data_IF_051487666674
#
_entry.id   IF_051487666674
#
_cell.length_a   1.000
_cell.length_b   1.000
_cell.length_c   1.000
_cell.angle_alpha   90.00
_cell.angle_beta   90.00
_cell.angle_gamma   90.00
#
_symmetry.space_group_name_H-M   'P 1'
#
loop_
_entity.id
_entity.type
_entity.pdbx_description
1 polymer ?
#
# COMPACT_ATOMS: atom_id res chain seq x y z
N UNK A 1 18.42 10.95 9.52
CA UNK A 1 17.39 9.67 8.65
C UNK A 1 18.43 9.28 6.97
N UNK A 2 19.01 9.85 6.38
CA UNK A 2 19.93 10.10 5.63
C UNK A 2 20.78 9.57 5.55
N UNK A 3 21.65 9.53 6.77
CA UNK A 3 22.82 8.46 7.10
C UNK A 3 22.22 7.14 6.96
N UNK A 4 20.91 6.83 7.81
CA UNK A 4 20.82 5.57 7.84
C UNK A 4 20.48 4.92 6.26
N UNK A 5 19.71 6.03 5.68
CA UNK A 5 19.22 5.41 4.32
C UNK A 5 20.69 5.05 3.49
N UNK A 6 21.61 5.55 4.06
CA UNK A 6 23.04 5.33 3.44
C UNK A 6 23.44 3.78 3.94
N UNK A 7 23.38 3.40 4.99
CA UNK A 7 23.99 2.14 5.71
C UNK A 7 22.93 0.87 5.06
N UNK A 8 21.80 1.07 5.45
CA UNK A 8 20.48 -0.08 5.50
C UNK A 8 19.54 -0.04 3.99
N UNK A 9 20.35 1.24 3.37
CA UNK A 9 19.04 1.43 2.22
C UNK A 9 17.58 2.69 2.67
N UNK A 10 17.22 2.89 1.64
CA UNK A 10 16.15 3.94 1.49
C UNK A 10 14.91 3.43 1.88
N UNK A 11 14.82 1.80 1.21
CA UNK A 11 13.44 1.29 1.76
C UNK A 11 13.83 0.66 3.31
N UNK A 12 14.34 0.32 3.65
CA UNK A 12 14.83 -0.21 5.44
C UNK A 12 13.91 0.80 6.15
N UNK A 13 15.30 1.95 6.14
CA UNK A 13 14.41 3.48 6.92
C UNK A 13 13.40 3.46 6.47
N UNK A 14 12.97 3.40 5.42
CA UNK A 14 11.16 3.91 5.32
C UNK A 14 10.26 2.64 5.97
N UNK A 15 10.21 1.04 6.24
CA UNK A 15 10.15 0.60 6.94
C UNK A 15 10.21 1.39 8.90
N UNK A 16 11.14 1.12 9.29
CA UNK A 16 11.60 1.97 10.36
C UNK A 16 10.69 2.42 11.06
N UNK A 17 10.66 3.59 10.11
CA UNK A 17 9.82 4.65 10.17
C UNK A 17 8.57 4.31 10.03
N UNK A 18 7.81 3.59 9.40
CA UNK A 18 7.00 3.13 8.84
C UNK A 18 6.05 2.55 10.50
N UNK A 19 7.57 1.62 11.61
CA UNK A 19 6.85 0.88 12.64
C UNK A 19 6.74 1.36 14.28
N UNK A 20 8.58 2.63 13.84
CA UNK A 20 9.02 2.88 15.33
C UNK A 20 9.05 4.48 14.72
N UNK A 21 8.72 5.16 14.06
CA UNK A 21 8.39 6.33 14.36
C UNK A 21 7.85 7.19 15.60
N UNK A 22 8.88 8.18 15.64
CA UNK A 22 8.91 8.56 17.02
C UNK A 22 9.24 7.79 18.29
N UNK A 23 9.75 6.92 18.17
CA UNK A 23 10.64 5.96 19.53
C UNK A 23 12.06 6.11 19.39
N UNK A 24 12.39 5.86 20.57
CA UNK A 24 13.74 5.01 20.73
C UNK A 24 13.69 3.41 20.69
N UNK A 25 14.96 3.60 20.05
CA UNK A 25 14.66 1.88 19.70
C UNK A 25 16.66 1.79 20.24
N UNK A 26 16.73 0.52 21.08
CA UNK A 26 18.29 0.00 21.24
C UNK A 26 18.73 -0.36 20.39
N UNK A 27 20.31 -0.33 20.07
CA UNK A 27 20.93 -1.61 18.78
C UNK A 27 21.95 -2.12 20.03
N UNK A 28 21.77 -3.91 19.87
CA UNK A 28 21.90 -4.76 20.61
C UNK A 28 23.65 -4.35 20.24
N UNK A 29 24.66 -5.01 20.84
CA UNK A 29 26.27 -5.05 20.39
C UNK A 29 26.43 -6.21 19.43
N UNK A 30 25.77 -7.07 19.95
CA UNK A 30 25.72 -8.60 18.90
C UNK A 30 24.60 -8.80 18.49
N UNK A 31 24.71 -9.62 18.20
CA UNK A 31 23.72 -10.30 17.20
C UNK A 31 22.43 -11.52 18.51
N UNK A 32 21.78 -11.32 19.31
CA UNK A 32 21.04 -12.21 19.94
C UNK A 32 20.64 -13.02 18.98
N UNK A 33 20.33 -14.36 19.75
CA UNK A 33 20.20 -15.60 19.78
C UNK A 33 18.60 -15.60 19.75
N UNK A 34 17.95 -14.22 19.99
CA UNK A 34 16.41 -14.22 20.13
C UNK A 34 16.20 -12.94 18.75
N UNK A 35 15.32 -13.04 17.69
CA UNK A 35 15.28 -12.70 16.69
C UNK A 35 14.54 -10.93 17.21
N UNK A 36 15.38 -9.95 17.15
CA UNK A 36 15.12 -8.51 17.41
C UNK A 36 14.35 -7.81 16.28
N UNK A 37 13.34 -7.34 17.42
CA UNK A 37 11.87 -6.48 16.33
C UNK A 37 12.62 -5.68 15.14
N UNK A 38 13.61 -5.26 15.50
CA UNK A 38 14.27 -4.52 14.29
C UNK A 38 14.55 -5.67 12.73
N UNK A 39 15.65 -6.67 13.40
CA UNK A 39 15.50 -7.55 12.15
C UNK A 39 14.71 -8.41 12.11
N UNK A 40 13.94 -8.39 12.69
CA UNK A 40 12.31 -9.23 11.66
C UNK A 40 11.85 -8.19 10.68
N UNK A 41 11.87 -7.03 10.97
CA UNK A 41 11.78 -6.04 9.60
C UNK A 41 12.60 -6.12 8.63
N UNK A 42 13.82 -5.54 8.74
CA UNK A 42 14.71 -5.05 7.97
C UNK A 42 15.12 -6.29 6.94
N UNK A 43 15.50 -7.55 7.91
CA UNK A 43 16.25 -8.53 7.89
C UNK A 43 18.03 -8.49 8.40
N UNK A 44 18.16 -9.74 8.79
CA UNK A 44 19.59 -10.18 9.19
C UNK A 44 20.88 -9.44 8.68
N UNK A 45 21.13 -9.29 7.75
CA UNK A 45 22.15 -8.49 7.07
C UNK A 45 21.55 -6.79 7.07
N UNK A 46 20.81 -6.48 6.97
CA UNK A 46 20.53 -4.36 7.27
C UNK A 46 20.54 -4.57 8.82
N UNK A 47 20.33 -5.49 9.37
CA UNK A 47 20.67 -5.50 11.08
C UNK A 47 21.88 -5.59 11.64
N UNK A 48 22.55 -6.55 10.93
CA UNK A 48 23.98 -6.93 11.43
C UNK A 48 24.69 -5.08 10.94
N UNK A 49 24.32 -4.54 9.60
CA UNK A 49 25.18 -3.53 9.56
C UNK A 49 24.70 -2.44 10.42
N UNK A 50 23.60 -2.39 10.81
CA UNK A 50 23.07 -1.65 12.31
C UNK A 50 24.00 -1.38 13.07
N UNK A 51 24.33 -2.79 13.94
CA UNK A 51 24.91 -2.99 14.88
C UNK A 51 26.57 -2.68 14.65
N UNK A 52 26.77 -2.84 13.51
CA UNK A 52 28.32 -2.34 13.11
C UNK A 52 28.58 -1.00 13.53
N UNK A 53 27.22 -0.15 13.09
CA UNK A 53 27.54 1.43 13.26
C UNK A 53 27.28 1.82 14.07
N UNK A 54 26.36 1.49 14.86
CA UNK A 54 25.19 2.01 15.93
C UNK A 54 25.10 0.94 17.36
N UNK A 55 26.17 0.26 18.05
CA UNK A 55 26.49 -0.75 18.80
C UNK A 55 25.90 -0.09 19.97
N UNK A 56 25.45 -0.54 21.00
CA UNK A 56 25.10 -0.31 21.91
C UNK A 56 24.14 1.24 22.40
N UNK A 57 23.82 1.67 21.35
CA UNK A 57 23.66 2.85 21.22
C UNK A 57 21.62 2.86 21.10
N UNK A 58 21.42 4.21 21.47
CA UNK A 58 19.70 4.33 21.59
C UNK A 58 19.61 5.14 19.92
N UNK A 59 19.16 4.60 19.08
CA UNK A 59 18.49 5.44 17.73
C UNK A 59 16.99 5.85 17.90
N UNK A 60 17.07 7.28 17.64
CA UNK A 60 16.11 8.06 17.41
C UNK A 60 15.30 8.00 16.37
N UNK A 61 14.34 6.99 15.93
CA UNK A 61 13.62 6.73 14.79
C UNK A 61 12.83 8.36 14.40
N UNK A 62 12.74 9.42 13.14
CA UNK A 62 11.84 10.31 13.01
C UNK A 62 10.77 9.71 12.40
N UNK A 63 9.45 10.61 12.64
CA UNK A 63 8.24 10.26 12.07
C UNK A 63 8.31 10.33 10.62
N UNK A 64 7.48 9.47 9.72
CA UNK A 64 7.83 9.92 8.41
C UNK A 64 6.25 9.80 8.00
N UNK A 65 5.44 10.14 8.52
CA UNK A 65 3.98 9.14 8.38
C UNK A 65 3.69 10.20 7.45
N UNK A 66 3.61 10.97 6.99
CA UNK A 66 2.90 11.77 5.86
C UNK A 66 3.89 11.66 4.48
N UNK A 67 5.12 11.89 4.47
CA UNK A 67 6.03 11.22 3.63
C UNK A 67 5.60 9.88 3.05
N UNK A 68 5.54 8.46 4.12
CA UNK A 68 5.61 7.61 3.79
C UNK A 68 4.12 7.28 3.01
N UNK A 69 3.19 8.09 3.95
CA UNK A 69 1.44 8.03 2.67
C UNK A 69 1.28 8.66 1.50
N UNK A 70 2.48 9.91 1.44
CA UNK A 70 2.55 10.61 -0.03
C UNK A 70 3.46 9.55 -0.81
N UNK A 71 4.26 8.71 -0.72
CA UNK A 71 5.04 7.84 -1.59
C UNK A 71 4.22 6.70 -1.83
N UNK A 72 3.72 6.65 -0.80
CA UNK A 72 2.45 4.92 -1.31
C UNK A 72 1.27 5.49 -2.33
N UNK A 73 0.61 6.61 -2.17
CA UNK A 73 -0.14 6.98 -2.97
C UNK A 73 0.30 8.12 -4.57
N UNK A 74 1.26 8.49 -4.31
CA UNK A 74 2.11 8.96 -5.78
C UNK A 74 1.70 7.95 -6.84
N UNK A 75 1.90 6.45 -6.68
CA UNK A 75 2.43 5.80 -8.03
C UNK A 75 0.44 5.86 -8.30
N UNK A 76 -0.69 5.95 -7.34
CA UNK A 76 -2.09 6.06 -7.61
C UNK A 76 -2.16 7.19 -8.31
N UNK A 77 -2.16 8.15 -7.95
CA UNK A 77 -1.76 9.81 -8.24
C UNK A 77 -1.58 9.43 -9.81
N UNK A 78 -0.31 9.50 -10.01
CA UNK A 78 0.61 9.24 -11.82
C UNK A 78 -0.50 8.35 -12.21
N UNK A 79 -0.98 7.14 -12.25
CA UNK A 79 -1.96 6.49 -12.59
C UNK A 79 -3.01 7.44 -12.99
N UNK A 80 -3.75 7.93 -12.57
CA UNK A 80 -5.15 8.52 -12.57
C UNK A 80 -4.46 9.79 -13.24
N UNK A 81 -3.44 10.81 -13.16
CA UNK A 81 -3.43 11.64 -14.44
C UNK A 81 -2.62 11.26 -15.59
N UNK A 82 -2.52 10.04 -15.80
CA UNK A 82 -2.21 9.54 -17.33
C UNK A 82 -3.23 9.31 -17.78
N UNK A 83 -4.73 9.00 -17.12
CA UNK A 83 -6.02 8.29 -16.97
C UNK A 83 -5.65 7.03 -17.46
N UNK A 84 -5.04 6.11 -16.55
CA UNK A 84 -4.85 4.54 -16.67
C UNK A 84 -6.06 3.98 -15.70
N UNK A 85 -6.53 5.03 -14.53
CA UNK A 85 -7.51 5.02 -14.19
C UNK A 85 -8.27 5.58 -13.65
N UNK A 86 -9.77 5.98 -13.25
CA UNK A 86 -10.55 6.81 -13.18
C UNK A 86 -10.02 7.57 -11.60
N UNK A 87 -10.52 8.56 -11.57
CA UNK A 87 -10.19 9.50 -10.24
C UNK A 87 -10.65 8.95 -8.84
N UNK A 88 -12.21 8.17 -9.25
CA UNK A 88 -13.06 7.37 -8.25
C UNK A 88 -12.05 6.30 -7.62
N UNK A 89 -11.76 5.17 -8.84
CA UNK A 89 -11.02 4.25 -8.69
C UNK A 89 -9.60 4.37 -7.89
N UNK A 90 -8.81 5.65 -8.02
CA UNK A 90 -7.89 5.93 -7.35
C UNK A 90 -8.32 6.68 -5.99
N UNK A 91 -9.46 6.73 -5.60
CA UNK A 91 -9.79 7.67 -4.18
C UNK A 91 -10.02 6.17 -3.56
N UNK A 92 -10.60 5.14 -3.82
CA UNK A 92 -11.18 3.93 -3.11
C UNK A 92 -9.45 3.26 -2.68
N UNK A 93 -8.92 3.50 -3.96
CA UNK A 93 -7.15 2.56 -3.56
C UNK A 93 -6.60 3.14 -3.01
N UNK A 94 -7.13 4.80 -2.66
CA UNK A 94 -5.79 5.33 -1.49
C UNK A 94 -6.73 5.22 -0.28
N UNK A 95 -8.02 4.91 -0.34
CA UNK A 95 -8.71 5.66 0.56
C UNK A 95 -9.27 6.63 0.92
N UNK A 96 -9.13 7.20 0.29
CA UNK A 96 -9.96 9.10 0.57
C UNK A 96 -10.86 9.39 -0.32
N UNK A 97 -12.01 10.04 -0.15
CA UNK A 97 -12.75 11.13 -0.73
C UNK A 97 -12.53 11.25 -2.08
N UNK A 98 -13.64 11.00 -2.88
CA UNK A 98 -13.21 11.47 -4.86
C UNK A 98 -13.02 13.24 -4.56
N UNK A 99 -13.84 14.40 -4.18
CA UNK A 99 -13.03 15.79 -3.87
C UNK A 99 -11.66 15.50 -3.54
N UNK A 100 -11.11 14.94 -2.92
CA UNK A 100 -10.21 15.19 -2.47
C UNK A 100 -9.10 14.53 -2.90
N UNK A 101 -9.13 13.21 -3.59
CA UNK A 101 -8.12 12.75 -4.73
C UNK A 101 -8.01 13.26 -6.13
N UNK A 102 -9.26 14.21 -6.41
CA UNK A 102 -9.36 15.12 -7.59
C UNK A 102 -8.48 16.42 -7.46
N UNK A 103 -8.12 16.68 -5.75
CA UNK A 103 -7.65 17.73 -5.49
C UNK A 103 -6.11 17.30 -5.60
N UNK A 104 -5.88 16.67 -5.18
CA UNK A 104 -4.31 15.45 -5.29
C UNK A 104 -3.88 15.24 -6.70
N UNK A 105 -4.77 14.90 -8.04
CA UNK A 105 -4.43 14.60 -9.30
C UNK A 105 -4.22 16.17 -10.18
N UNK A 106 -5.01 16.85 -10.00
CA UNK A 106 -4.99 18.28 -10.42
C UNK A 106 -4.30 19.49 -10.05
N UNK A 107 -4.20 19.65 -8.29
CA UNK A 107 -3.82 20.83 -7.91
C UNK A 107 -2.42 20.47 -7.30
N UNK A 108 -1.88 19.10 -6.59
CA UNK A 108 -0.95 19.29 -5.86
C UNK A 108 0.48 18.66 -7.16
N UNK A 109 1.56 18.93 -6.20
CA UNK A 109 2.66 18.01 -6.54
C UNK A 109 3.43 16.56 -6.65
N UNK A 110 2.06 16.16 -6.29
CA UNK A 110 2.21 14.34 -5.67
C UNK A 110 2.28 13.73 -7.28
N UNK A 111 2.84 12.79 -7.43
CA UNK A 111 2.57 11.70 -7.93
C UNK A 111 3.59 12.39 -9.74
N UNK A 112 3.60 13.85 -9.63
CA UNK A 112 4.88 14.47 -10.70
C UNK A 112 6.23 13.58 -10.88
N UNK A 113 6.64 13.46 -12.31
CA UNK A 113 7.75 12.72 -12.72
C UNK A 113 7.75 11.15 -12.09
N UNK A 114 6.72 10.53 -11.50
CA UNK A 114 6.54 8.98 -11.07
C UNK A 114 6.33 8.46 -12.21
N UNK A 115 6.48 7.62 -12.41
CA UNK A 115 6.05 6.60 -13.85
C UNK A 115 4.98 5.42 -13.01
N UNK A 116 3.78 5.38 -13.26
CA UNK A 116 2.16 4.47 -12.81
C UNK A 116 3.04 3.35 -12.41
N UNK A 117 3.37 2.85 -11.26
CA UNK A 117 3.93 1.58 -11.13
C UNK A 117 2.58 0.53 -10.77
N UNK A 118 2.40 -0.36 -10.58
CA UNK A 118 1.59 -1.74 -10.23
C UNK A 118 0.48 -1.23 -9.43
N UNK A 119 -0.70 -0.79 -9.59
CA UNK A 119 -1.74 -0.27 -8.86
C UNK A 119 -1.74 -1.49 -7.11
N UNK A 120 -1.79 -0.40 -5.82
CA UNK A 120 -1.88 -1.19 -4.95
C UNK A 120 -3.67 -1.70 -5.09
N UNK A 121 -4.00 -2.92 -4.44
CA UNK A 121 -5.14 -3.48 -4.17
C UNK A 121 -6.07 -2.57 -3.39
N UNK A 122 -7.30 -2.54 -3.78
CA UNK A 122 -8.18 -1.58 -3.04
C UNK A 122 -8.39 -2.01 -1.43
N UNK A 123 -8.63 -1.71 -0.22
CA UNK A 123 -8.37 -1.55 0.78
C UNK A 123 -9.79 -2.84 1.28
N UNK A 124 -11.15 -2.10 0.77
CA UNK A 124 -12.54 -2.31 0.53
C UNK A 124 -12.09 -4.09 -0.37
N UNK A 125 -11.69 -4.32 -0.89
CA UNK A 125 -11.34 -5.93 -1.98
C UNK A 125 -11.63 -7.06 -1.08
N UNK A 126 -10.53 -6.45 -0.15
CA UNK A 126 -10.27 -7.66 1.22
C UNK A 126 -11.87 -7.86 1.84
N UNK A 127 -12.71 -7.03 2.07
CA UNK A 127 -13.95 -7.05 2.69
C UNK A 127 -14.96 -7.78 1.98
N UNK A 128 -14.81 -7.47 0.85
CA UNK A 128 -15.50 -8.27 -0.62
C UNK A 128 -15.31 -9.66 -0.57
N UNK A 129 -14.07 -9.71 -0.96
CA UNK A 129 -13.22 -11.33 -0.48
C UNK A 129 -13.81 -11.82 0.36
N UNK A 130 -13.75 -11.32 1.68
CA UNK A 130 -14.21 -12.10 2.88
C UNK A 130 -15.43 -12.20 2.88
N UNK A 131 -16.59 -11.36 2.57
CA UNK A 131 -17.93 -11.66 2.15
C UNK A 131 -18.35 -13.27 1.81
N UNK A 132 -17.49 -12.67 0.01
CA UNK A 132 -17.60 -13.49 -1.04
C UNK A 132 -17.28 -14.89 -0.57
N UNK A 133 -16.51 -15.39 0.64
CA UNK A 133 -15.71 -16.45 0.98
C UNK A 133 -16.76 -16.75 1.82
N UNK A 134 -17.46 -15.99 3.14
CA UNK A 134 -18.45 -16.63 3.74
C UNK A 134 -19.63 -17.06 3.01
N UNK A 135 -19.76 -16.55 1.94
CA UNK A 135 -21.09 -16.78 0.58
C UNK A 135 -21.15 -17.77 0.50
N UNK A 136 -19.67 -18.42 0.03
CA UNK A 136 -19.65 -19.09 -0.77
C UNK A 136 -19.39 -20.47 0.32
N UNK A 137 -18.93 -20.54 1.59
CA UNK A 137 -19.07 -21.50 2.26
C UNK A 137 -20.09 -21.58 2.59
N UNK A 138 -21.27 -20.99 2.80
CA UNK A 138 -22.48 -21.55 3.44
C UNK A 138 -23.52 -22.36 1.88
N UNK A 139 -22.87 -21.98 0.62
CA UNK A 139 -23.40 -22.03 -0.63
C UNK A 139 -23.00 -23.80 -0.62
N UNK A 140 -21.75 -23.50 -0.29
CA UNK A 140 -20.87 -25.28 -0.20
C UNK A 140 -22.24 -26.56 0.80
N UNK A 141 -22.01 -25.70 2.40
CA UNK A 141 -23.26 -26.08 3.20
C UNK A 141 -24.50 -26.38 2.56
N UNK A 142 -25.10 -25.73 1.72
CA UNK A 142 -26.12 -26.31 0.92
C UNK A 142 -26.23 -27.34 -0.53
N UNK A 143 -24.98 -27.66 -0.67
CA UNK A 143 -24.86 -28.42 -1.28
C UNK A 143 -24.79 -28.03 -2.85
N UNK A 144 -24.73 -26.78 -3.18
CA UNK A 144 -23.93 -26.31 -3.99
C UNK A 144 -22.96 -26.65 -4.82
N UNK A 145 -22.54 -27.01 -6.33
CA UNK A 145 -21.24 -27.26 -7.11
C UNK A 145 -19.85 -26.53 -6.64
N UNK A 146 -18.40 -26.71 -6.79
CA UNK A 146 -17.86 -25.82 -5.92
C UNK A 146 -17.40 -24.92 -7.30
N UNK A 147 -17.22 -25.14 -8.99
CA UNK A 147 -16.94 -24.39 -9.95
C UNK A 147 -17.89 -23.63 -9.84
N UNK A 148 -19.13 -23.38 -10.03
CA UNK A 148 -20.12 -22.89 -10.06
C UNK A 148 -20.26 -21.30 -8.79
N UNK A 149 -20.02 -21.96 -7.64
CA UNK A 149 -19.50 -21.00 -6.63
C UNK A 149 -18.71 -20.35 -6.64
N UNK A 150 -17.13 -20.68 -7.19
CA UNK A 150 -15.68 -19.68 -7.28
C UNK A 150 -15.89 -19.12 -8.76
N UNK A 151 -17.00 -19.61 -9.75
CA UNK A 151 -17.37 -18.46 -11.04
C UNK A 151 -17.96 -17.07 -10.17
N UNK A 152 -19.29 -17.42 -9.87
CA UNK A 152 -19.96 -16.34 -8.87
C UNK A 152 -18.92 -15.39 -7.96
N UNK A 153 -18.41 -15.77 -7.12
CA UNK A 153 -17.31 -15.62 -6.58
C UNK A 153 -16.67 -14.41 -7.22
N UNK A 154 -15.86 -14.56 -8.15
CA UNK A 154 -14.84 -14.15 -9.35
C UNK A 154 -16.23 -13.06 -9.76
N UNK A 155 -17.75 -13.55 -10.18
CA UNK A 155 -18.64 -12.54 -10.78
C UNK A 155 -18.98 -11.55 -9.51
N UNK A 156 -19.10 -11.32 -8.85
CA UNK A 156 -19.44 -10.70 -7.78
C UNK A 156 -18.41 -9.47 -7.08
N UNK A 157 -16.81 -9.85 -7.61
CA UNK A 157 -15.78 -9.38 -6.97
C UNK A 157 -15.61 -8.11 -8.23
N UNK A 158 -15.94 -8.88 -9.51
CA UNK A 158 -16.06 -8.23 -10.76
C UNK A 158 -16.83 -7.27 -11.00
N UNK A 159 -18.29 -7.55 -10.11
CA UNK A 159 -19.05 -6.53 -10.29
C UNK A 159 -18.68 -5.58 -9.41
N UNK A 160 -18.64 -5.40 -8.55
CA UNK A 160 -18.23 -4.47 -6.92
C UNK A 160 -17.08 -3.87 -7.77
N UNK A 161 -16.49 -4.15 -8.74
CA UNK A 161 -15.16 -3.69 -9.29
C UNK A 161 -15.90 -2.54 -10.41
N UNK A 162 -16.18 -3.21 -11.32
CA UNK A 162 -17.00 -2.47 -12.10
C UNK A 162 -18.12 -1.46 -11.68
N UNK A 163 -18.95 -1.47 -10.38
CA UNK A 163 -19.57 -0.37 -9.85
C UNK A 163 -18.51 0.56 -9.22
N UNK A 164 -17.65 0.34 -8.61
CA UNK A 164 -17.10 0.72 -7.66
C UNK A 164 -15.88 2.19 -8.54
N UNK A 165 -14.71 1.49 -9.70
CA UNK A 165 -14.21 1.47 -10.67
C UNK A 165 -14.85 1.42 -11.66
N UNK A 166 -15.94 2.25 -12.16
CA UNK A 166 -16.52 2.66 -13.50
C UNK A 166 -15.68 3.03 -14.54
N UNK A 167 -15.63 2.37 -16.03
CA UNK A 167 -15.05 3.27 -16.73
C UNK A 167 -15.52 4.70 -17.00
N UNK A 168 -13.78 5.40 -17.40
CA UNK A 168 -14.71 6.46 -17.35
C UNK A 168 -15.19 6.51 -18.61
N UNK A 169 -16.59 6.97 -18.75
CA UNK A 169 -17.62 7.47 -19.95
C UNK A 169 -17.21 9.01 -21.04
N UNK A 170 -16.26 9.86 -20.13
CA UNK A 170 -15.33 11.15 -20.66
C UNK A 170 -14.74 11.45 -22.14
N UNK A 171 -14.80 10.02 -22.63
CA UNK A 171 -13.67 10.45 -23.78
C UNK A 171 -15.22 10.68 -25.09
N UNK A 172 -16.29 10.76 -25.08
CA UNK A 172 -17.40 11.07 -26.05
C UNK A 172 -17.78 12.67 -25.97
N UNK A 173 -17.19 13.51 -26.74
CA UNK A 173 -18.06 14.76 -26.92
C UNK A 173 -17.26 15.98 -26.97
N UNK A 174 -16.26 15.89 -27.97
CA UNK A 174 -15.95 17.15 -28.80
C UNK A 174 -15.08 16.66 -29.74
N UNK A 175 -16.32 16.60 -31.01
CA UNK A 175 -16.45 16.77 -32.42
C UNK A 175 -17.88 16.61 -32.80
N UNK A 176 -18.01 18.15 -33.36
CA UNK A 176 -19.27 18.69 -33.98
C UNK A 176 -18.36 20.19 -34.25
#
# INVERSE_FOLDING_TARGET
MRELAEYIGAANVLLLCERFGGQEIYIPARLSNRPHRVAELVGDQAFQILIEQYASCRLQIATAHASIRRAKRASVIAAARVGQISISTAAVIIGSTRPYTSELVNNSTEGFGINPGPLPRPRELCLVEDAADIATGALIEAGAEGPAIEQARQEIVDLWLGQVCPPDTSSKETEQ
#
